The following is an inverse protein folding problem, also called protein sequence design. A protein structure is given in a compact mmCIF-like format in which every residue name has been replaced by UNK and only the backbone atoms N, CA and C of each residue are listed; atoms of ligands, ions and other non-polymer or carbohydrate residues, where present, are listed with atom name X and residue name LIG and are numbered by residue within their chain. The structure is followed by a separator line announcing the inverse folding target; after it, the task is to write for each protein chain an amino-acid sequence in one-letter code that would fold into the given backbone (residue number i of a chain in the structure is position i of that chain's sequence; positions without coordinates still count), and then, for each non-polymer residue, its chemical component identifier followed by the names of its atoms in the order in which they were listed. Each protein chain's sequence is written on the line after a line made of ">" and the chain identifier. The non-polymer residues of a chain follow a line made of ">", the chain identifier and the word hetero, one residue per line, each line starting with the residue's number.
data_IF_057047581333
#
_entry.id   IF_057047581333
#
_cell.length_a   1.000
_cell.length_b   1.000
_cell.length_c   1.000
_cell.angle_alpha   90.00
_cell.angle_beta   90.00
_cell.angle_gamma   90.00
#
_symmetry.space_group_name_H-M   'P 1'
#
loop_
_entity.id
_entity.type
_entity.pdbx_description
1 polymer ?
#
# COMPACT_ATOMS: atom_id res chain seq x y z
N UNK A 1 -8.24 31.05 4.98
CA UNK A 1 -9.25 30.21 5.16
C UNK A 1 -8.72 29.18 5.89
N UNK A 2 -9.34 28.83 7.03
CA UNK A 2 -8.74 27.53 7.75
C UNK A 2 -9.39 26.31 7.27
N UNK A 3 -8.66 25.78 6.72
CA UNK A 3 -9.46 24.52 6.05
C UNK A 3 -8.55 22.81 7.31
N UNK A 4 -10.15 23.41 8.02
CA UNK A 4 -10.03 22.28 9.25
C UNK A 4 -10.09 21.09 8.85
N UNK A 5 -8.87 19.81 8.83
CA UNK A 5 -8.90 18.76 8.11
C UNK A 5 -10.46 18.23 8.43
N UNK A 6 -10.72 17.60 7.59
CA UNK A 6 -12.48 17.07 7.90
C UNK A 6 -12.57 15.77 8.77
N UNK A 7 -10.97 14.63 8.02
CA UNK A 7 -10.53 14.05 8.44
C UNK A 7 -9.48 14.02 9.73
N UNK A 8 -9.40 13.76 10.92
CA UNK A 8 -8.16 13.43 11.67
C UNK A 8 -7.27 11.76 11.21
N UNK A 9 -7.67 10.99 10.66
CA UNK A 9 -7.24 9.39 10.50
C UNK A 9 -7.82 9.04 8.53
N UNK A 10 -7.19 8.61 8.06
CA UNK A 10 -7.17 8.22 6.70
C UNK A 10 -6.82 7.12 6.17
N UNK A 11 -6.97 5.94 5.57
CA UNK A 11 -6.53 5.27 4.55
C UNK A 11 -6.55 5.66 3.12
N UNK A 12 -5.46 5.73 2.72
CA UNK A 12 -5.73 5.56 1.16
C UNK A 12 -4.58 4.50 0.50
N UNK A 13 -5.51 3.71 -0.51
CA UNK A 13 -5.11 2.38 -0.96
C UNK A 13 -4.60 2.86 -2.49
N UNK A 14 -3.80 2.19 -2.94
CA UNK A 14 -3.21 2.88 -4.32
C UNK A 14 -2.96 1.46 -5.04
N UNK A 15 -3.67 1.30 -6.27
CA UNK A 15 -3.59 0.40 -7.11
C UNK A 15 -2.46 0.39 -7.76
N UNK A 16 -2.10 -1.23 -8.51
CA UNK A 16 -0.94 -1.25 -9.29
C UNK A 16 -0.88 -0.77 -10.35
N UNK A 17 -1.73 -0.40 -11.25
CA UNK A 17 -2.12 0.32 -12.59
C UNK A 17 -1.78 1.90 -12.14
N UNK A 18 -2.11 2.54 -11.38
CA UNK A 18 -2.16 3.99 -10.68
C UNK A 18 -0.61 4.09 -10.32
N UNK A 19 0.05 3.13 -10.31
CA UNK A 19 1.59 3.54 -9.78
C UNK A 19 2.23 2.84 -10.89
N UNK A 20 2.11 2.40 -11.96
CA UNK A 20 2.51 2.08 -13.32
C UNK A 20 1.96 2.46 -14.24
N UNK A 21 3.01 2.33 -15.61
CA UNK A 21 2.89 2.77 -16.81
C UNK A 21 2.65 1.45 -17.60
N UNK A 22 2.36 1.56 -18.88
CA UNK A 22 1.83 0.75 -19.44
C UNK A 22 2.95 0.02 -19.93
N UNK A 23 4.22 0.29 -19.92
CA UNK A 23 4.93 -0.86 -20.13
C UNK A 23 5.65 -1.80 -18.93
N UNK A 24 4.45 -1.34 -17.74
CA UNK A 24 4.66 -2.44 -16.25
C UNK A 24 5.80 -1.54 -15.35
N UNK A 25 6.33 -0.52 -15.85
CA UNK A 25 7.16 0.15 -14.59
C UNK A 25 6.89 1.37 -13.86
N UNK A 26 7.55 1.11 -12.61
CA UNK A 26 6.98 2.45 -11.96
C UNK A 26 6.60 3.92 -12.54
N UNK A 27 5.52 4.71 -12.36
CA UNK A 27 5.33 5.47 -12.55
C UNK A 27 5.98 6.88 -11.43
N UNK A 28 7.34 7.46 -11.68
CA UNK A 28 7.83 7.83 -10.64
C UNK A 28 7.11 9.36 -10.48
N UNK A 29 6.57 9.78 -11.65
CA UNK A 29 5.40 11.28 -11.48
C UNK A 29 4.44 11.24 -10.74
N UNK A 30 3.34 9.79 -11.13
CA UNK A 30 2.46 9.46 -9.82
C UNK A 30 2.51 9.32 -8.80
N UNK A 31 3.70 8.33 -8.40
CA UNK A 31 4.26 7.92 -7.20
C UNK A 31 4.31 9.63 -6.33
N UNK A 32 5.46 10.61 -6.87
CA UNK A 32 5.48 11.81 -6.64
C UNK A 32 4.08 12.71 -5.76
N UNK A 33 3.76 12.51 -7.63
CA UNK A 33 2.13 13.59 -7.12
C UNK A 33 1.13 13.09 -5.84
N UNK A 34 1.66 11.21 -5.36
CA UNK A 34 0.76 11.11 -4.78
C UNK A 34 1.38 11.38 -2.86
N UNK A 35 2.74 11.09 -3.19
CA UNK A 35 3.74 11.98 -1.91
C UNK A 35 3.50 12.96 -1.33
N UNK A 36 3.10 14.33 -2.60
CA UNK A 36 2.98 15.48 -2.40
C UNK A 36 1.24 15.29 -1.55
N UNK A 37 0.79 14.91 -2.26
CA UNK A 37 -0.98 14.96 -1.72
C UNK A 37 -0.97 14.59 -0.54
N UNK A 38 0.25 13.02 0.05
CA UNK A 38 -0.52 12.73 1.05
C UNK A 38 0.34 13.61 2.54
N UNK A 39 2.06 13.91 1.95
CA UNK A 39 2.53 15.12 2.82
C UNK A 39 2.07 16.23 3.04
N UNK A 40 1.18 16.68 2.18
CA UNK A 40 0.28 18.17 2.93
C UNK A 40 -0.97 17.50 3.77
N UNK A 41 -1.57 16.27 3.52
CA UNK A 41 -2.45 16.47 4.62
C UNK A 41 -1.99 15.67 6.28
N UNK A 42 -0.63 15.29 5.82
CA UNK A 42 0.47 14.88 7.16
C UNK A 42 0.67 16.33 8.22
N UNK A 43 0.73 17.17 7.06
CA UNK A 43 1.60 18.05 7.71
C UNK A 43 0.33 18.98 7.87
N UNK A 44 -0.93 18.73 7.58
CA UNK A 44 -2.09 19.35 8.59
C UNK A 44 -3.18 18.80 9.52
N UNK A 45 -2.05 18.25 9.95
CA UNK A 45 -2.51 16.76 10.64
C UNK A 45 -3.25 16.11 11.18
N UNK A 46 -3.80 15.24 9.30
CA UNK A 46 -4.31 14.25 9.60
C UNK A 46 -3.06 13.11 9.48
N UNK A 47 -3.51 12.17 10.47
CA UNK A 47 -2.92 10.94 10.22
C UNK A 47 -2.83 10.05 8.86
N UNK A 48 -2.00 9.75 8.28
CA UNK A 48 -2.45 8.89 6.93
C UNK A 48 -1.77 7.43 6.67
N UNK A 49 -2.57 6.04 6.49
CA UNK A 49 -1.88 5.13 6.37
C UNK A 49 -2.11 4.40 4.58
N UNK A 50 -0.76 4.47 4.04
CA UNK A 50 -0.95 4.64 2.86
C UNK A 50 -0.68 2.99 2.17
N UNK A 51 -1.98 2.08 1.84
CA UNK A 51 -1.97 1.07 1.25
C UNK A 51 -1.37 0.76 0.16
N UNK A 52 -0.23 0.60 -0.46
CA UNK A 52 0.28 0.26 -1.69
C UNK A 52 0.45 -0.65 -2.51
N UNK A 53 -0.29 -1.14 -3.59
CA UNK A 53 0.27 -2.24 -4.47
C UNK A 53 1.65 -1.47 -5.16
N UNK A 54 2.03 -2.55 -6.10
CA UNK A 54 2.63 -2.67 -7.20
C UNK A 54 4.72 -3.32 -6.78
N UNK A 55 4.74 -3.77 -6.02
CA UNK A 55 5.56 -4.68 -5.57
C UNK A 55 6.23 -5.28 -6.73
N UNK A 56 4.99 -6.52 -6.88
CA UNK A 56 5.55 -7.50 -7.86
C UNK A 56 5.76 -7.32 -9.21
N UNK A 57 5.05 -5.87 -10.05
CA UNK A 57 4.96 -5.34 -11.07
C UNK A 57 6.37 -4.41 -11.22
N UNK A 58 6.95 -3.85 -9.70
CA UNK A 58 8.40 -3.45 -10.11
C UNK A 58 9.51 -4.55 -10.18
N UNK A 59 9.42 -5.49 -9.40
CA UNK A 59 10.63 -6.76 -9.41
C UNK A 59 10.11 -7.44 -10.70
N UNK A 60 9.35 -7.60 -11.65
CA UNK A 60 9.18 -7.68 -12.71
C UNK A 60 9.86 -7.09 -13.45
N UNK A 61 9.44 -5.77 -13.42
CA UNK A 61 10.12 -4.50 -14.24
C UNK A 61 12.26 -4.71 -13.97
N UNK A 62 12.42 -5.62 -12.54
CA UNK A 62 14.09 -5.35 -12.62
C UNK A 62 14.79 -6.83 -12.89
N UNK A 63 14.11 -7.73 -12.72
CA UNK A 63 14.43 -9.13 -13.32
C UNK A 63 14.02 -9.40 -14.80
N UNK A 64 12.94 -9.03 -15.00
CA UNK A 64 12.59 -9.63 -16.30
C UNK A 64 12.43 -10.91 -16.51
N UNK A 65 13.45 -10.83 -17.96
CA UNK A 65 13.66 -12.94 -17.64
C UNK A 65 14.59 -13.42 -17.36
N UNK A 66 15.62 -12.64 -16.48
CA UNK A 66 16.25 -13.14 -15.52
C UNK A 66 15.92 -14.38 -14.21
N UNK A 67 14.22 -14.06 -14.04
CA UNK A 67 13.38 -14.71 -13.29
C UNK A 67 13.40 -16.69 -13.82
N UNK A 68 13.50 -16.56 -15.48
CA UNK A 68 13.44 -17.54 -15.75
C UNK A 68 12.18 -18.34 -16.02
N UNK A 69 11.91 -19.90 -15.76
CA UNK A 69 10.69 -20.64 -15.64
C UNK A 69 10.35 -20.55 -14.52
N UNK A 70 9.39 -19.98 -13.97
CA UNK A 70 9.11 -20.75 -12.55
C UNK A 70 7.74 -21.00 -12.69
N UNK A 71 7.19 -22.00 -11.75
CA UNK A 71 5.91 -21.27 -11.29
C UNK A 71 5.28 -20.54 -10.87
N UNK A 72 3.51 -20.22 -10.69
CA UNK A 72 3.07 -18.99 -10.62
C UNK A 72 2.90 -17.90 -9.08
N UNK A 73 3.75 -18.84 -8.22
CA UNK A 73 3.56 -18.63 -6.71
C UNK A 73 4.96 -18.45 -6.33
N UNK A 74 5.97 -19.12 -7.16
CA UNK A 74 7.08 -18.96 -6.99
C UNK A 74 7.96 -17.43 -7.64
N UNK A 75 7.10 -17.26 -8.51
CA UNK A 75 7.60 -16.41 -9.42
C UNK A 75 6.56 -14.75 -8.83
N UNK A 76 5.53 -14.93 -8.26
CA UNK A 76 4.86 -13.63 -7.12
C UNK A 76 5.84 -13.69 -6.16
N UNK A 77 6.51 -14.61 -5.17
CA UNK A 77 7.02 -14.60 -4.10
C UNK A 77 8.67 -13.90 -4.55
N UNK A 78 9.28 -14.08 -5.75
CA UNK A 78 10.41 -13.55 -6.15
C UNK A 78 9.86 -11.80 -6.70
N UNK A 79 9.29 -11.67 -7.10
CA UNK A 79 9.13 -10.22 -7.99
C UNK A 79 8.51 -9.83 -6.80
N UNK A 80 7.75 -10.11 -5.61
CA UNK A 80 6.97 -9.38 -4.50
C UNK A 80 8.33 -9.01 -3.62
N UNK A 81 9.30 -9.80 -3.09
CA UNK A 81 10.82 -9.95 -2.56
C UNK A 81 11.68 -9.10 -2.94
N UNK A 82 11.86 -8.53 -4.12
CA UNK A 82 12.92 -7.95 -5.17
C UNK A 82 12.21 -5.84 -5.15
N UNK A 83 11.22 -5.95 -5.50
CA UNK A 83 9.90 -5.50 -6.10
C UNK A 83 9.78 -4.68 -4.46
N UNK A 84 9.29 -5.10 -3.91
CA UNK A 84 9.31 -4.42 -2.47
C UNK A 84 10.23 -3.20 -2.09
N UNK A 85 11.61 -3.88 -1.93
CA UNK A 85 13.22 -2.86 -1.89
C UNK A 85 13.10 -1.63 -2.70
N UNK A 86 12.37 -1.91 -3.74
CA UNK A 86 12.31 -0.70 -4.88
C UNK A 86 11.48 0.24 -4.92
N UNK A 87 10.08 -0.28 -4.09
CA UNK A 87 9.00 0.74 -3.78
C UNK A 87 9.14 1.14 -2.58
N UNK A 88 10.04 0.40 -1.32
CA UNK A 88 9.37 1.32 -0.27
C UNK A 88 10.77 2.24 -0.42
N UNK A 89 12.49 2.16 -1.12
CA UNK A 89 13.30 3.10 -1.09
C UNK A 89 12.61 4.20 -2.10
N UNK A 90 11.48 4.30 -2.77
CA UNK A 90 11.07 5.12 -4.00
C UNK A 90 10.13 6.38 -2.93
N UNK A 91 8.92 5.67 -2.29
CA UNK A 91 8.37 6.06 -1.11
C UNK A 91 9.47 6.85 0.01
N UNK A 92 10.45 6.11 0.45
CA UNK A 92 11.33 6.51 1.55
C UNK A 92 12.02 7.79 1.26
N UNK A 93 12.70 7.99 -0.22
CA UNK A 93 13.14 9.09 -0.73
C UNK A 93 12.45 10.16 -0.74
N UNK A 94 10.86 10.35 -1.61
CA UNK A 94 10.00 11.28 -1.69
C UNK A 94 9.44 11.55 -0.33
N UNK A 95 9.35 10.76 0.40
CA UNK A 95 8.65 10.86 1.87
C UNK A 95 10.50 12.19 2.43
N UNK A 96 11.12 11.55 2.36
CA UNK A 96 11.80 12.45 2.75
C UNK A 96 12.72 14.06 2.52
N UNK A 97 12.43 14.32 1.86
CA UNK A 97 12.10 15.34 0.90
C UNK A 97 11.59 16.83 1.09
N UNK A 98 10.41 16.03 2.07
CA UNK A 98 9.18 17.05 2.72
C UNK A 98 9.51 16.35 4.56
N UNK A 99 10.77 15.90 5.07
CA UNK A 99 11.10 15.82 6.09
C UNK A 99 9.87 14.47 7.02
N UNK A 100 9.29 13.72 6.22
CA UNK A 100 8.41 12.85 7.04
C UNK A 100 8.59 11.31 6.97
N UNK A 101 8.98 10.88 8.21
CA UNK A 101 9.26 9.56 8.13
C UNK A 101 8.55 8.48 7.53
N UNK A 102 8.37 7.22 6.85
CA UNK A 102 7.94 6.46 6.87
C UNK A 102 8.25 5.17 6.78
N UNK A 103 7.75 3.92 7.70
CA UNK A 103 7.74 2.80 7.91
C UNK A 103 7.32 2.13 6.90
N UNK A 104 7.46 0.98 6.72
CA UNK A 104 7.13 -0.15 6.26
C UNK A 104 6.21 -1.42 6.85
N UNK A 105 5.12 -2.05 7.04
CA UNK A 105 4.30 -2.96 7.57
C UNK A 105 3.62 -3.83 6.66
N UNK A 106 4.45 -4.89 6.31
CA UNK A 106 3.73 -6.20 5.51
C UNK A 106 3.15 -7.04 6.15
N UNK A 107 1.78 -7.65 5.85
CA UNK A 107 1.13 -8.23 6.74
C UNK A 107 0.30 -9.38 5.48
N UNK A 108 -0.41 -10.64 5.94
CA UNK A 108 -1.40 -11.61 5.48
C UNK A 108 -3.04 -11.62 5.58
N UNK A 109 -3.45 -11.93 5.42
CA UNK A 109 -4.99 -12.36 5.64
C UNK A 109 -4.62 -13.20 6.88
N UNK A 110 -3.79 -14.09 7.18
CA UNK A 110 -3.89 -15.58 8.54
C UNK A 110 -3.37 -14.05 9.55
N UNK A 111 -2.99 -13.39 9.44
CA UNK A 111 -2.28 -12.29 10.45
C UNK A 111 -3.41 -11.17 11.09
N UNK A 112 -4.52 -11.04 10.32
CA UNK A 112 -5.15 -10.60 10.27
C UNK A 112 -6.64 -11.03 11.14
N UNK A 113 -6.44 -12.42 10.85
CA UNK A 113 -7.61 -13.56 10.91
C UNK A 113 -7.69 -13.74 12.57
N UNK A 114 -6.43 -13.97 13.25
CA UNK A 114 -5.88 -14.13 14.73
C UNK A 114 -6.21 -12.92 15.56
N UNK A 115 -6.89 -12.93 16.71
CA UNK A 115 -7.04 -11.73 17.58
C UNK A 115 -5.43 -11.34 18.20
N UNK A 116 -4.25 -11.93 18.63
CA UNK A 116 -3.35 -11.64 19.02
C UNK A 116 -2.26 -10.81 17.76
N UNK A 117 -2.22 -11.57 16.45
CA UNK A 117 -1.60 -10.88 15.36
C UNK A 117 -2.33 -9.44 15.04
N UNK A 118 -3.36 -9.55 15.44
CA UNK A 118 -4.15 -8.15 15.09
C UNK A 118 -3.89 -7.22 15.69
N UNK A 119 -4.17 -7.37 17.10
CA UNK A 119 -3.57 -6.58 18.25
C UNK A 119 -2.53 -6.23 17.95
N UNK A 120 -0.98 -6.90 17.78
CA UNK A 120 0.35 -6.65 17.38
C UNK A 120 0.02 -5.46 16.39
N UNK A 121 -0.18 -5.95 15.20
CA UNK A 121 -0.40 -5.07 14.06
C UNK A 121 -1.06 -4.08 14.31
N UNK A 122 -2.06 -3.84 15.04
CA UNK A 122 -3.02 -2.02 15.60
C UNK A 122 -1.38 -1.81 16.17
N UNK A 123 -1.59 -2.07 17.46
CA UNK A 123 -0.37 -1.48 18.14
C UNK A 123 0.90 -0.87 17.83
N UNK A 124 1.43 -2.03 16.33
CA UNK A 124 2.54 -1.27 15.50
C UNK A 124 2.43 0.05 15.13
N UNK A 125 1.01 -0.49 14.56
CA UNK A 125 0.43 1.00 13.68
C UNK A 125 0.04 2.15 14.50
N UNK A 126 -0.27 1.89 15.46
CA UNK A 126 -0.96 3.30 16.14
C UNK A 126 -0.05 3.74 17.21
N UNK A 127 1.46 2.59 17.28
CA UNK A 127 3.01 3.59 17.89
C UNK A 127 3.35 4.47 16.32
N UNK A 128 3.53 3.46 15.38
CA UNK A 128 3.94 4.52 14.24
C UNK A 128 3.30 5.73 14.29
N UNK A 129 1.66 6.28 14.15
CA UNK A 129 1.14 7.11 13.85
C UNK A 129 1.28 8.06 14.97
N UNK A 130 1.45 7.55 16.01
CA UNK A 130 1.86 8.50 17.09
C UNK A 130 3.12 9.11 16.96
N UNK A 131 4.26 8.32 16.45
CA UNK A 131 5.29 9.21 16.59
C UNK A 131 5.52 9.81 15.06
N UNK A 132 4.18 9.90 14.42
CA UNK A 132 4.40 11.05 13.11
C UNK A 132 4.72 10.71 12.17
N UNK A 133 5.05 9.14 12.07
CA UNK A 133 5.36 7.98 10.90
C UNK A 133 4.34 7.49 10.19
N UNK A 134 4.47 7.66 8.41
CA UNK A 134 3.35 7.14 7.67
C UNK A 134 3.75 5.94 7.41
N UNK A 135 2.73 4.86 8.09
CA UNK A 135 2.89 3.34 7.35
C UNK A 135 2.77 3.23 5.89
N UNK A 136 3.35 2.56 5.47
CA UNK A 136 3.30 1.65 3.82
C UNK A 136 2.92 0.42 4.09
N UNK A 137 1.72 -0.39 3.65
CA UNK A 137 1.51 -1.32 4.24
C UNK A 137 1.15 -1.93 2.83
N UNK A 138 1.42 -3.46 2.93
CA UNK A 138 1.50 -3.96 1.62
C UNK A 138 1.43 -5.31 2.12
N UNK A 139 0.24 -6.78 1.53
CA UNK A 139 0.44 -8.10 1.43
C UNK A 139 2.25 -8.47 1.02
N UNK A 140 1.92 -9.25 2.66
CA UNK A 140 3.39 -10.22 2.56
C UNK A 140 3.72 -11.79 1.18
N UNK A 141 3.62 -11.00 0.30
CA UNK A 141 3.58 -11.86 -1.19
C UNK A 141 4.66 -13.07 -0.77
N UNK A 142 5.37 -13.00 0.17
CA UNK A 142 6.77 -13.64 0.03
C UNK A 142 6.53 -14.61 0.46
N UNK A 143 5.28 -14.73 1.64
CA UNK A 143 5.04 -15.84 2.72
C UNK A 143 3.19 -16.49 2.65
N UNK A 144 2.52 -15.28 1.94
CA UNK A 144 1.42 -15.56 1.74
C UNK A 144 1.17 -16.82 0.31
N UNK A 145 0.35 -17.65 0.81
CA UNK A 145 -0.33 -18.87 -0.29
C UNK A 145 -1.11 -18.75 -0.77
N UNK A 146 -1.82 -19.00 -1.82
CA UNK A 146 -2.73 -18.88 -2.83
C UNK A 146 -3.96 -18.56 -2.11
N UNK A 147 -4.65 -19.84 -1.36
CA UNK A 147 -5.47 -19.66 -0.47
C UNK A 147 -6.08 -19.10 0.38
N UNK A 148 -4.57 -18.14 1.33
CA UNK A 148 -5.17 -17.40 2.23
C UNK A 148 -4.09 -15.61 1.81
N UNK A 149 -4.46 -15.95 0.54
CA UNK A 149 -3.88 -14.08 -0.05
C UNK A 149 -5.46 -13.25 0.34
N UNK A 150 -5.07 -11.93 0.42
CA UNK A 150 -6.09 -11.39 -0.01
C UNK A 150 -6.24 -11.33 -1.72
N UNK A 151 -7.78 -10.84 -1.96
CA UNK A 151 -8.31 -10.69 -2.87
C UNK A 151 -7.52 -9.95 -4.13
N UNK A 152 -7.23 -8.77 -3.32
CA UNK A 152 -6.40 -7.37 -3.74
C UNK A 152 -6.82 -6.53 -2.64
N UNK A 153 -5.74 -5.38 -2.65
CA UNK A 153 -5.38 -4.45 -1.66
C UNK A 153 -6.93 -3.51 -1.27
N UNK A 154 -7.94 -3.72 -1.76
CA UNK A 154 -9.13 -3.06 -1.36
C UNK A 154 -9.66 -3.59 -0.69
N UNK A 155 -9.56 -5.60 -0.53
CA UNK A 155 -9.94 -5.89 0.93
C UNK A 155 -9.20 -5.49 2.02
N UNK A 156 -7.92 -5.69 1.57
CA UNK A 156 -6.63 -5.25 2.84
C UNK A 156 -7.00 -3.77 3.44
N UNK A 157 -7.07 -2.72 2.51
CA UNK A 157 -7.50 -1.47 2.79
C UNK A 157 -8.52 -1.44 4.03
N UNK A 158 -9.86 -2.15 3.54
CA UNK A 158 -10.97 -2.00 4.20
C UNK A 158 -10.90 -2.87 5.62
N UNK A 159 -10.22 -3.50 5.93
CA UNK A 159 -9.99 -4.26 6.90
C UNK A 159 -9.24 -3.48 7.78
N UNK A 160 -8.20 -2.85 7.07
CA UNK A 160 -6.60 -1.94 8.09
C UNK A 160 -7.87 -0.76 8.46
N UNK A 161 -8.76 0.04 7.71
CA UNK A 161 -9.59 0.94 7.97
C UNK A 161 -10.48 0.90 9.43
N UNK A 162 -10.69 -0.63 9.28
CA UNK A 162 -11.58 -0.91 10.50
C UNK A 162 -11.00 -0.88 11.62
N UNK A 163 -9.48 -1.81 11.41
CA UNK A 163 -8.49 -1.92 12.37
C UNK A 163 -8.21 -0.86 13.54
N UNK A 164 -7.84 0.81 12.47
CA UNK A 164 -7.08 1.70 13.08
C UNK A 164 -8.43 2.97 13.12
N UNK A 165 -9.64 2.19 12.81
CA UNK A 165 -11.11 3.60 13.20
C UNK A 165 -10.43 4.37 12.56
N UNK A 166 -10.28 4.70 11.06
CA UNK A 166 -9.88 5.70 10.07
C UNK A 166 -11.71 5.83 9.91
N UNK A 167 -11.45 7.15 9.64
CA UNK A 167 -12.98 8.10 9.14
C UNK A 167 -12.64 8.00 8.24
N UNK A 168 -12.13 7.72 6.93
CA UNK A 168 -12.33 7.90 5.32
C UNK A 168 -11.54 6.85 5.15
N UNK A 169 -11.75 6.10 4.27
CA UNK A 169 -11.09 4.97 2.93
C UNK A 169 -11.14 5.62 1.42
N UNK A 170 -9.61 5.93 0.80
CA UNK A 170 -9.68 6.56 -0.05
C UNK A 170 -9.06 5.36 -1.13
N UNK A 171 -9.71 5.20 -2.37
CA UNK A 171 -9.08 3.96 -3.51
C UNK A 171 -9.09 5.13 -4.49
N UNK A 172 -7.71 4.59 -4.51
CA UNK A 172 -7.07 5.31 -6.11
C UNK A 172 -7.05 3.86 -6.97
N UNK A 173 -8.13 4.00 -7.88
CA UNK A 173 -8.30 3.01 -9.16
C UNK A 173 -8.15 3.73 -10.43
N UNK A 174 -8.08 2.78 -11.90
CA UNK A 174 -8.56 2.45 -12.52
C UNK A 174 -9.97 2.89 -13.40
N UNK A 175 -10.64 2.16 -12.56
CA UNK A 175 -12.01 1.98 -12.50
C UNK A 175 -12.91 3.57 -12.12
N UNK A 176 -14.24 3.51 -12.78
CA UNK A 176 -14.85 4.81 -12.07
C UNK A 176 -15.67 4.84 -10.78
N UNK A 177 -15.92 3.77 -9.91
CA UNK A 177 -16.16 3.66 -8.54
C UNK A 177 -16.65 1.96 -8.48
N UNK A 178 -17.14 1.87 -7.19
CA UNK A 178 -17.71 0.14 -7.17
C UNK A 178 -19.00 0.30 -7.95
N UNK A 179 -18.81 -1.00 -8.79
CA UNK A 179 -19.50 -1.67 -9.65
C UNK A 179 -20.40 -2.32 -9.04
N UNK A 180 -21.60 -3.05 -9.43
CA UNK A 180 -22.40 -4.13 -9.08
C UNK A 180 -22.17 -5.51 -9.39
N UNK A 181 -21.36 -5.42 -10.47
CA UNK A 181 -20.66 -6.12 -11.36
C UNK A 181 -19.70 -6.31 -12.06
N UNK A 182 -19.06 -7.02 -13.14
CA UNK A 182 -17.70 -6.78 -13.67
C UNK A 182 -18.42 -5.43 -14.91
N UNK A 183 -16.87 -4.50 -14.43
CA UNK A 183 -16.66 -3.16 -15.30
C UNK A 183 -17.13 -3.76 -17.10
N UNK A 184 -18.14 -3.24 -17.39
CA UNK A 184 -18.10 -3.49 -19.04
C UNK A 184 -19.01 -4.73 -19.60
N UNK A 185 -19.87 -5.41 -18.30
CA UNK A 185 -20.60 -6.30 -18.83
C UNK A 185 -22.27 -5.38 -19.38
#
# INVERSE_FOLDING_TARGET
>A
MDTQNKYRRIVIKVGSNVLTRDDGRPDTTRISALVDQVARLHRAGTEVILVSSGAVASGHSILGQRAGKLDSVSARQLFSAVGQVKLLNRYYDLFNEYGIVCGQVLTTKESLSTRRQYLNQRNCMEAMLAAGVVPIVNENDTISVTELMFTDNDELSGLLSTMIGAEALVLLTNVDGICNGMPGA
#
